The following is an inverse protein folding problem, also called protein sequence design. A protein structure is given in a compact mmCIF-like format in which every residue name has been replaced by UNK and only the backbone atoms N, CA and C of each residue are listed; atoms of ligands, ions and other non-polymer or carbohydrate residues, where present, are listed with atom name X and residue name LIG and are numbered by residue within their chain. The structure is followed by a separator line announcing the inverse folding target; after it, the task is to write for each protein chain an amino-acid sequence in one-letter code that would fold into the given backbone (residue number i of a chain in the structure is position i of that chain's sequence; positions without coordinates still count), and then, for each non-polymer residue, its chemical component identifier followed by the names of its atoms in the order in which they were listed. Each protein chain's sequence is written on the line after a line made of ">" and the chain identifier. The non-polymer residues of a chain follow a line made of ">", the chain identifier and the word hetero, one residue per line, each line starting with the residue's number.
data_IF_813461713411
#
_entry.id   IF_813461713411
#
_cell.length_a   1.000
_cell.length_b   1.000
_cell.length_c   1.000
_cell.angle_alpha   90.00
_cell.angle_beta   90.00
_cell.angle_gamma   90.00
#
_symmetry.space_group_name_H-M   'P 1'
#
loop_
_entity.id
_entity.type
_entity.pdbx_description
1 polymer ?
#
# COMPACT_ATOMS: atom_id res chain seq x y z
N UNK A 1 12.67 -8.08 -25.59
CA UNK A 1 14.07 -7.69 -24.86
C UNK A 1 14.46 -6.74 -24.34
N UNK A 2 13.65 -5.57 -24.87
CA UNK A 2 13.99 -3.51 -24.75
C UNK A 2 13.45 -3.60 -23.73
N UNK A 3 11.72 -3.85 -23.39
CA UNK A 3 10.91 -3.51 -21.91
C UNK A 3 12.16 -4.14 -20.72
N UNK A 4 12.22 -5.30 -20.82
CA UNK A 4 13.06 -6.02 -19.48
C UNK A 4 14.23 -5.08 -19.17
N UNK A 5 15.14 -4.79 -20.16
CA UNK A 5 16.30 -3.68 -19.84
C UNK A 5 16.14 -2.56 -18.89
N UNK A 6 14.99 -2.10 -19.61
CA UNK A 6 14.11 -0.75 -19.20
C UNK A 6 14.06 -1.10 -17.87
N UNK A 7 12.75 -1.86 -17.64
CA UNK A 7 12.45 -1.96 -16.31
C UNK A 7 13.54 -2.75 -15.27
N UNK A 8 14.41 -3.19 -15.56
CA UNK A 8 15.65 -3.31 -14.97
C UNK A 8 16.38 -1.92 -14.30
N UNK A 9 16.55 -1.24 -15.59
CA UNK A 9 17.51 -0.21 -15.48
C UNK A 9 16.54 0.69 -14.63
N UNK A 10 15.31 1.01 -14.73
CA UNK A 10 14.48 1.71 -13.78
C UNK A 10 14.75 1.02 -12.05
N UNK A 11 14.80 0.03 -11.93
CA UNK A 11 14.74 -0.70 -11.24
C UNK A 11 16.45 -0.41 -10.07
N UNK A 12 17.49 -0.23 -11.44
CA UNK A 12 18.51 0.20 -10.84
C UNK A 12 18.54 1.83 -10.11
N UNK A 13 17.64 2.36 -10.92
CA UNK A 13 17.69 4.11 -10.45
C UNK A 13 17.25 3.93 -8.87
N UNK A 14 18.06 4.50 -8.10
CA UNK A 14 17.29 4.56 -6.66
C UNK A 14 17.38 3.47 -5.82
N UNK A 15 18.20 2.27 -6.42
CA UNK A 15 18.43 0.92 -5.46
C UNK A 15 19.30 1.43 -4.15
N UNK A 16 20.29 2.49 -4.07
CA UNK A 16 20.71 3.10 -2.80
C UNK A 16 19.89 3.68 -1.74
N UNK A 17 18.49 4.52 -1.86
CA UNK A 17 18.11 5.09 -1.19
C UNK A 17 16.62 4.03 -0.87
N UNK A 18 16.35 3.14 -1.87
CA UNK A 18 15.66 1.50 -1.53
C UNK A 18 16.58 1.25 -0.85
N UNK A 19 17.77 0.83 -0.86
CA UNK A 19 18.52 -0.43 -0.07
C UNK A 19 18.60 0.52 2.07
N UNK A 20 19.06 2.38 1.97
CA UNK A 20 18.63 2.83 3.12
C UNK A 20 17.20 2.46 4.05
N UNK A 21 16.26 2.71 2.55
CA UNK A 21 14.67 2.60 3.38
C UNK A 21 14.40 1.06 3.95
N UNK A 22 15.09 0.31 3.23
CA UNK A 22 15.04 -1.43 3.71
C UNK A 22 15.53 -1.51 4.95
N UNK A 23 16.93 -1.11 5.35
CA UNK A 23 17.61 -0.98 6.38
C UNK A 23 16.89 -0.41 7.39
N UNK A 24 16.06 0.67 7.12
CA UNK A 24 15.55 1.40 8.48
C UNK A 24 13.86 0.54 8.99
N UNK A 25 13.26 0.29 7.61
CA UNK A 25 12.80 -0.75 7.74
C UNK A 25 12.62 -1.84 8.78
N UNK A 26 13.69 -2.61 7.96
CA UNK A 26 14.74 -3.69 9.22
C UNK A 26 14.78 -3.72 10.54
N UNK A 27 14.99 -2.45 10.97
CA UNK A 27 15.49 -1.79 12.26
C UNK A 27 13.75 -1.63 12.89
N UNK A 28 12.97 -1.33 12.48
CA UNK A 28 11.62 -0.74 12.85
C UNK A 28 11.29 -2.45 13.18
N UNK A 29 11.18 -3.36 12.27
CA UNK A 29 10.87 -4.58 12.05
C UNK A 29 11.00 -5.08 13.89
N UNK A 30 12.24 -5.51 13.39
CA UNK A 30 13.38 -5.90 14.70
C UNK A 30 12.70 -5.08 16.11
N UNK A 31 12.99 -4.20 16.15
CA UNK A 31 11.94 -3.28 17.15
C UNK A 31 10.18 -3.59 17.50
N UNK A 32 9.60 -3.77 16.54
CA UNK A 32 8.41 -4.69 16.98
C UNK A 32 8.71 -5.81 17.38
N UNK A 33 9.37 -6.77 17.10
CA UNK A 33 9.59 -7.99 17.41
C UNK A 33 10.15 -8.15 18.98
N UNK A 34 10.70 -7.34 19.24
CA UNK A 34 11.56 -7.35 20.43
C UNK A 34 10.99 -6.32 21.72
N UNK A 35 9.83 -5.63 21.31
CA UNK A 35 9.54 -4.57 22.46
C UNK A 35 7.75 -5.66 23.00
N UNK A 36 8.29 -6.37 23.26
CA UNK A 36 7.08 -7.29 23.98
C UNK A 36 5.83 -6.95 23.39
N UNK A 37 5.13 -6.02 22.25
CA UNK A 37 3.84 -6.35 21.68
C UNK A 37 3.24 -7.00 21.60
N UNK A 38 1.79 -7.33 20.87
CA UNK A 38 0.88 -8.32 21.10
C UNK A 38 1.35 -8.72 19.14
N UNK A 39 2.47 -9.63 19.44
CA UNK A 39 2.56 -10.27 18.27
C UNK A 39 1.83 -11.65 17.34
N UNK A 40 0.70 -11.35 18.46
CA UNK A 40 -0.36 -12.20 17.09
C UNK A 40 -1.08 -11.44 16.07
N UNK A 41 -1.33 -9.76 16.50
CA UNK A 41 -1.36 -9.29 15.28
C UNK A 41 0.00 -9.50 14.40
N UNK A 42 -0.77 -9.01 12.96
CA UNK A 42 0.08 -8.58 11.97
C UNK A 42 0.32 -7.54 12.26
N UNK A 43 1.56 -7.07 11.80
CA UNK A 43 2.58 -5.43 12.17
C UNK A 43 1.78 -4.42 11.29
N UNK A 44 1.36 -4.24 10.33
CA UNK A 44 0.48 -3.51 9.68
C UNK A 44 -1.36 -3.51 9.84
N UNK A 45 -1.40 -4.05 10.29
CA UNK A 45 -2.84 -4.32 11.01
C UNK A 45 -3.42 -3.15 11.58
N UNK A 46 -4.17 -2.62 11.89
CA UNK A 46 -4.74 -1.68 12.77
C UNK A 46 -5.02 -2.22 14.03
N UNK A 47 -4.87 -1.77 15.13
CA UNK A 47 -4.70 -2.33 16.63
C UNK A 47 -5.82 -1.21 17.31
N UNK A 48 -7.14 -2.00 17.55
CA UNK A 48 -8.26 -1.30 18.54
C UNK A 48 -7.87 -1.58 20.17
N UNK A 49 -6.86 0.06 20.73
CA UNK A 49 -6.68 -0.25 21.77
C UNK A 49 -7.97 -0.62 23.01
N UNK A 50 -7.54 -1.30 23.70
CA UNK A 50 -8.22 -1.72 24.76
C UNK A 50 -8.79 -0.45 25.71
N UNK A 51 -9.71 -0.17 25.99
CA UNK A 51 -10.48 0.83 26.90
C UNK A 51 -9.35 1.50 27.82
N UNK A 52 -8.31 0.65 28.45
CA UNK A 52 -7.92 1.03 29.72
C UNK A 52 -6.32 1.48 29.82
N UNK A 53 -5.79 1.56 28.61
CA UNK A 53 -4.66 2.46 28.48
C UNK A 53 -4.78 3.78 27.98
N UNK A 54 -4.48 5.00 29.01
CA UNK A 54 -3.96 6.26 28.42
C UNK A 54 -3.33 6.89 27.60
N UNK A 55 -2.69 5.63 26.91
CA UNK A 55 -2.18 5.99 25.74
C UNK A 55 -2.18 6.60 24.57
N UNK A 56 -2.15 7.60 23.48
CA UNK A 56 -2.43 8.11 22.12
C UNK A 56 -3.49 7.13 21.39
N UNK A 57 -4.53 7.02 21.32
CA UNK A 57 -4.98 6.20 19.70
C UNK A 57 -3.88 5.86 18.81
N UNK A 58 -3.10 7.00 18.45
CA UNK A 58 -1.75 6.88 17.31
C UNK A 58 -0.70 6.30 18.21
N UNK A 59 -0.03 6.22 18.84
CA UNK A 59 1.33 5.69 19.48
C UNK A 59 0.82 3.52 19.58
N UNK A 60 -0.59 3.43 19.96
CA UNK A 60 -0.73 2.02 19.78
C UNK A 60 -0.34 1.69 18.42
N UNK A 61 -0.67 2.39 17.57
CA UNK A 61 -0.68 2.09 16.01
C UNK A 61 0.34 2.60 14.91
N UNK A 62 1.60 2.80 15.61
CA UNK A 62 2.38 3.60 15.10
C UNK A 62 3.22 2.64 13.63
N UNK A 63 3.25 1.17 14.52
CA UNK A 63 4.10 0.00 13.44
C UNK A 63 3.24 0.03 12.48
N UNK A 64 1.67 0.01 12.15
CA UNK A 64 0.87 0.08 10.77
C UNK A 64 0.80 1.16 10.28
N UNK A 65 1.02 2.09 11.15
CA UNK A 65 1.59 3.76 10.43
C UNK A 65 2.78 3.66 9.24
N UNK A 66 3.97 2.96 10.40
CA UNK A 66 5.30 2.53 9.43
C UNK A 66 5.09 1.82 8.93
N UNK A 67 4.61 0.99 8.56
CA UNK A 67 4.39 -0.37 7.66
C UNK A 67 3.39 0.60 6.22
N UNK A 68 2.40 1.28 6.52
CA UNK A 68 2.15 1.82 5.22
C UNK A 68 3.02 2.84 5.00
N UNK A 69 3.89 3.65 5.52
CA UNK A 69 4.79 4.92 5.25
C UNK A 69 5.77 3.73 4.11
N UNK A 70 6.65 2.73 5.02
CA UNK A 70 7.60 2.37 4.33
C UNK A 70 7.25 1.68 2.92
N UNK A 71 6.20 1.08 2.93
CA UNK A 71 4.86 0.41 1.94
C UNK A 71 4.92 1.34 0.67
N UNK A 72 4.74 2.55 1.06
CA UNK A 72 4.20 3.68 -0.07
C UNK A 72 6.19 4.01 -0.71
N UNK A 73 6.53 4.66 0.51
CA UNK A 73 8.18 4.91 -0.03
C UNK A 73 8.82 4.26 -0.85
N UNK A 74 8.99 2.92 -0.57
CA UNK A 74 9.94 1.87 -1.22
C UNK A 74 9.17 1.65 -2.90
N UNK A 75 8.14 2.22 -2.69
CA UNK A 75 7.88 2.11 -4.52
C UNK A 75 8.05 3.40 -5.25
N UNK A 76 9.02 4.53 -4.44
CA UNK A 76 9.42 5.43 -5.40
C UNK A 76 8.74 6.51 -6.61
N UNK A 77 7.42 6.18 -6.35
CA UNK A 77 7.00 6.74 -7.63
C UNK A 77 6.89 6.24 -8.68
N UNK A 78 7.34 4.91 -8.69
CA UNK A 78 7.83 3.94 -10.18
C UNK A 78 6.82 3.26 -10.74
N UNK A 79 5.52 2.86 -10.45
CA UNK A 79 5.04 2.38 -11.28
C UNK A 79 3.70 4.20 -11.36
N UNK A 80 3.85 4.74 -11.03
CA UNK A 80 2.87 6.16 -11.72
C UNK A 80 3.72 6.98 -12.45
N UNK A 81 5.47 6.54 -12.72
CA UNK A 81 6.13 7.15 -13.79
C UNK A 81 5.91 6.26 -15.07
N UNK A 82 5.64 5.07 -14.80
CA UNK A 82 5.25 3.89 -15.82
C UNK A 82 4.59 4.21 -16.58
N UNK A 83 3.12 4.71 -15.65
CA UNK A 83 1.81 4.99 -16.88
C UNK A 83 2.15 6.30 -17.75
N UNK A 84 3.03 7.78 -16.96
CA UNK A 84 2.75 8.81 -17.65
C UNK A 84 4.12 8.88 -18.76
N UNK A 85 5.01 8.23 -18.60
CA UNK A 85 6.39 7.93 -19.52
C UNK A 85 5.24 7.39 -21.03
N UNK A 86 5.95 8.21 -22.03
CA UNK A 86 5.37 7.80 -23.25
C UNK A 86 6.54 7.25 -24.15
N UNK A 87 5.42 6.06 -24.95
CA UNK A 87 6.57 5.60 -25.79
C UNK A 87 6.86 6.26 -26.70
N UNK A 88 8.65 6.72 -26.53
CA UNK A 88 9.42 7.59 -27.21
C UNK A 88 9.90 6.53 -28.45
N UNK A 89 9.78 4.75 -28.65
CA UNK A 89 10.74 4.47 -29.88
C UNK A 89 9.69 3.64 -30.40
N UNK A 90 9.36 4.18 -31.50
CA UNK A 90 8.49 3.62 -32.64
C UNK A 90 7.64 4.93 -33.47
N UNK A 91 7.86 5.01 -34.23
CA UNK A 91 7.12 5.71 -35.43
C UNK A 91 5.64 5.28 -35.52
N UNK A 92 5.17 4.83 -34.48
CA UNK A 92 3.61 4.24 -34.91
C UNK A 92 3.42 4.71 -33.24
N UNK A 93 2.71 5.93 -33.23
CA UNK A 93 1.05 5.91 -31.98
C UNK A 93 0.71 4.67 -31.74
N UNK A 94 1.20 3.56 -30.65
CA UNK A 94 0.24 2.65 -30.40
C UNK A 94 -0.47 3.18 -29.66
N UNK A 95 -1.70 3.07 -29.77
CA UNK A 95 -2.98 3.77 -28.99
C UNK A 95 -2.26 3.32 -27.12
N UNK A 96 -2.23 4.25 -26.63
CA UNK A 96 -2.39 3.67 -24.85
C UNK A 96 -3.31 2.98 -24.78
N UNK A 97 -3.38 2.08 -24.26
CA UNK A 97 -4.59 1.03 -24.15
C UNK A 97 -4.84 0.04 -23.32
N UNK A 98 -6.18 -0.56 -22.83
CA UNK A 98 -6.60 -0.81 -21.74
C UNK A 98 -5.79 -1.83 -21.54
N UNK A 99 -4.62 -2.69 -21.72
CA UNK A 99 -3.73 -3.39 -21.81
C UNK A 99 -2.41 -2.86 -21.15
N UNK A 100 -2.27 -1.66 -20.83
CA UNK A 100 -1.49 -1.07 -20.45
C UNK A 100 -1.75 -0.59 -18.79
N UNK A 101 -3.22 0.01 -18.80
CA UNK A 101 -3.53 -0.01 -17.74
C UNK A 101 -3.61 -1.05 -16.71
N UNK A 102 -4.14 -2.22 -17.44
CA UNK A 102 -4.29 -3.37 -16.39
C UNK A 102 -2.55 -3.96 -16.71
N UNK A 103 -1.91 -3.61 -16.79
CA UNK A 103 -0.08 -4.07 -16.90
C UNK A 103 -0.01 -3.01 -15.76
N UNK A 104 -0.48 -1.88 -15.47
CA UNK A 104 0.17 -1.37 -14.55
C UNK A 104 -0.76 -1.43 -13.55
N UNK A 105 -1.84 -2.17 -12.96
CA UNK A 105 -2.68 -2.71 -11.88
C UNK A 105 -2.33 -4.07 -11.45
N UNK A 106 -1.79 -5.16 -12.77
CA UNK A 106 -0.90 -5.65 -12.18
C UNK A 106 0.39 -6.13 -11.33
N UNK A 107 1.46 -4.93 -11.86
CA UNK A 107 2.26 -4.20 -11.25
C UNK A 107 2.14 -3.93 -9.60
N UNK A 108 1.16 -2.81 -9.66
CA UNK A 108 0.93 -2.87 -8.11
C UNK A 108 0.69 -3.45 -7.40
N UNK A 109 -0.75 -4.60 -8.04
CA UNK A 109 -0.97 -5.53 -7.13
C UNK A 109 -0.15 -6.61 -6.71
N UNK A 110 1.08 -6.93 -7.36
CA UNK A 110 2.07 -7.84 -7.69
C UNK A 110 3.01 -7.40 -6.31
N UNK A 111 3.27 -5.75 -6.33
CA UNK A 111 4.33 -5.20 -5.43
C UNK A 111 3.45 -5.38 -3.72
N UNK A 112 1.91 -5.08 -3.92
CA UNK A 112 1.30 -5.05 -2.40
C UNK A 112 1.63 -6.38 -2.47
N UNK A 113 1.42 -7.60 -2.62
CA UNK A 113 1.52 -8.90 -2.69
C UNK A 113 2.90 -9.72 -2.25
N UNK A 114 3.89 -8.89 -2.80
CA UNK A 114 5.51 -9.10 -2.38
C UNK A 114 5.68 -8.60 -0.99
N UNK A 115 5.21 -7.23 -0.53
CA UNK A 115 5.79 -6.36 0.10
C UNK A 115 5.09 -7.77 1.60
N UNK A 116 3.81 -7.46 1.80
CA UNK A 116 2.98 -8.18 2.70
C UNK A 116 3.49 -10.13 2.41
N UNK A 117 3.73 -10.12 1.47
CA UNK A 117 3.81 -11.78 1.82
C UNK A 117 5.40 -11.91 2.31
N UNK A 118 6.13 -10.98 2.18
CA UNK A 118 7.46 -11.08 2.83
C UNK A 118 7.51 -10.95 4.14
N UNK A 119 6.97 -10.19 4.67
CA UNK A 119 6.82 -10.10 6.13
C UNK A 119 6.00 -10.72 6.82
N UNK A 120 4.75 -11.59 6.00
CA UNK A 120 4.02 -12.33 6.57
C UNK A 120 5.28 -13.65 6.91
N UNK A 121 5.74 -14.13 5.29
CA UNK A 121 6.96 -15.12 6.02
C UNK A 121 8.03 -14.97 7.20
N UNK A 122 8.16 -13.45 7.17
CA UNK A 122 8.56 -13.14 8.04
C UNK A 122 8.19 -13.61 10.00
N UNK A 123 7.21 -12.52 9.80
CA UNK A 123 5.93 -13.55 11.11
C UNK A 123 6.16 -14.82 11.31
N UNK A 124 5.35 -15.57 10.05
CA UNK A 124 5.66 -16.83 10.57
C UNK A 124 6.51 -17.31 11.14
N UNK A 125 7.77 -17.00 10.75
CA UNK A 125 8.92 -17.81 10.98
C UNK A 125 9.24 -17.03 12.66
N UNK A 126 9.46 -15.78 12.96
CA UNK A 126 9.06 -15.01 14.49
C UNK A 126 8.36 -15.90 15.38
N UNK A 127 7.12 -15.61 15.00
CA UNK A 127 6.17 -15.75 16.05
C UNK A 127 5.25 -17.31 15.67
N UNK A 128 5.30 -17.89 16.95
CA UNK A 128 4.77 -19.39 16.94
C UNK A 128 3.05 -19.00 17.86
N UNK A 129 2.66 -18.46 16.88
CA UNK A 129 1.11 -18.44 16.95
C UNK A 129 -0.13 -18.53 16.33
N UNK A 130 -1.40 -18.67 16.18
CA UNK A 130 -2.24 -18.98 15.28
C UNK A 130 -1.95 -18.30 13.97
N UNK A 131 -1.83 -19.41 12.49
CA UNK A 131 -2.12 -18.82 11.50
C UNK A 131 -2.85 -18.03 11.04
N UNK A 132 -4.05 -18.04 11.37
CA UNK A 132 -5.29 -17.60 10.71
C UNK A 132 -5.63 -15.85 11.13
N UNK A 133 -5.12 -14.73 12.33
CA UNK A 133 -5.33 -13.58 12.96
C UNK A 133 -4.30 -13.14 11.79
N UNK A 134 -3.30 -13.48 11.37
CA UNK A 134 -1.52 -13.02 10.91
C UNK A 134 -1.83 -12.65 9.64
N UNK A 135 -2.86 -14.13 8.88
CA UNK A 135 -2.96 -14.14 7.70
C UNK A 135 -3.88 -13.21 6.89
N UNK A 136 -5.18 -13.21 8.13
CA UNK A 136 -6.35 -12.19 7.77
C UNK A 136 -5.48 -9.99 8.07
N UNK A 137 -4.84 -10.06 9.19
CA UNK A 137 -4.14 -8.90 9.35
C UNK A 137 -3.05 -8.27 8.21
N UNK A 138 -2.62 -9.31 7.06
CA UNK A 138 -1.82 -9.13 6.03
C UNK A 138 -2.38 -9.19 5.77
N UNK A 139 -3.54 -9.50 4.65
CA UNK A 139 -4.39 -9.25 4.03
C UNK A 139 -4.97 -7.84 4.08
N UNK A 140 -5.64 -7.12 4.97
CA UNK A 140 -5.67 -6.37 5.88
C UNK A 140 -4.58 -5.11 4.92
N UNK A 141 -3.75 -5.36 5.49
CA UNK A 141 -2.80 -4.40 5.22
C UNK A 141 -1.91 -4.31 3.79
N UNK A 142 -2.01 -5.39 2.74
CA UNK A 142 -2.02 -5.36 1.66
C UNK A 142 -2.88 -4.27 0.65
N UNK A 143 -4.36 -4.91 1.34
CA UNK A 143 -5.68 -3.81 0.61
C UNK A 143 -5.26 -2.54 0.78
N UNK A 144 -5.19 -2.14 2.13
CA UNK A 144 -5.15 -0.88 2.32
C UNK A 144 -3.68 -0.65 1.61
N UNK A 145 -2.83 -0.80 1.26
CA UNK A 145 -1.67 0.13 0.87
C UNK A 145 -1.98 -0.28 -0.50
N UNK A 146 -2.82 -1.13 -1.37
CA UNK A 146 -3.03 -0.82 -2.49
C UNK A 146 -3.78 -0.09 -2.84
N UNK A 147 -5.06 0.33 -2.06
CA UNK A 147 -5.82 1.76 -1.77
C UNK A 147 -4.76 2.70 -1.74
N UNK A 148 -3.82 3.04 -0.96
CA UNK A 148 -2.94 4.08 -1.08
C UNK A 148 -1.93 4.54 -2.01
N UNK A 149 -1.76 3.64 -3.01
CA UNK A 149 -1.13 3.57 -4.05
C UNK A 149 -1.93 4.03 -5.04
N UNK A 150 -3.10 4.01 -5.63
CA UNK A 150 -3.98 4.16 -5.68
C UNK A 150 -4.63 5.55 -5.95
N UNK A 151 -4.35 6.19 -4.76
CA UNK A 151 -4.94 7.19 -4.16
C UNK A 151 -3.32 8.13 -5.10
N UNK A 152 -2.58 7.83 -4.39
CA UNK A 152 -0.78 9.07 -4.32
C UNK A 152 -1.16 9.02 -6.19
N UNK A 153 -1.77 7.80 -7.02
CA UNK A 153 -0.97 7.51 -8.22
C UNK A 153 -2.56 8.50 -8.85
N UNK A 154 -3.59 8.76 -8.51
CA UNK A 154 -5.00 10.05 -8.60
C UNK A 154 -4.28 10.82 -8.88
N UNK A 155 -3.41 11.50 -7.42
CA UNK A 155 -3.61 12.75 -7.47
C UNK A 155 -1.81 12.98 -8.23
N UNK A 156 -0.77 11.99 -8.54
CA UNK A 156 0.04 11.94 -9.87
C UNK A 156 -0.55 12.22 -11.13
N UNK A 157 -1.40 11.65 -11.51
CA UNK A 157 -2.19 11.76 -12.57
C UNK A 157 -2.73 13.00 -12.94
N UNK A 158 -3.37 13.36 -11.94
CA UNK A 158 -3.97 14.64 -12.08
C UNK A 158 -3.37 15.73 -11.81
N UNK A 159 -2.03 15.58 -11.84
CA UNK A 159 -1.01 16.81 -11.83
C UNK A 159 -0.83 17.30 -10.43
N UNK A 160 -1.32 17.07 -9.51
CA UNK A 160 -1.26 17.44 -8.24
C UNK A 160 -0.52 16.57 -7.32
N UNK A 161 0.91 16.06 -7.01
CA UNK A 161 1.39 15.24 -6.28
C UNK A 161 1.39 15.45 -4.80
N UNK A 162 1.35 16.53 -4.22
CA UNK A 162 0.82 16.97 -2.97
C UNK A 162 -0.33 16.25 -2.25
N UNK A 163 -1.54 16.78 -3.09
CA UNK A 163 -3.17 15.97 -2.91
C UNK A 163 -3.15 14.75 -2.34
N UNK A 164 -2.40 14.12 -3.76
CA UNK A 164 -2.40 12.29 -3.54
C UNK A 164 -1.39 12.08 -2.57
N UNK A 165 -0.59 12.14 -1.86
CA UNK A 165 -0.16 11.83 -0.72
C UNK A 165 -0.68 12.48 1.01
N UNK A 166 -1.42 14.12 0.66
CA UNK A 166 -2.23 14.47 1.53
C UNK A 166 -3.26 13.30 1.91
N UNK A 167 -3.96 13.19 0.69
CA UNK A 167 -5.41 12.10 0.69
C UNK A 167 -5.10 10.75 0.93
N UNK A 168 -3.87 10.05 0.66
CA UNK A 168 -3.62 8.85 1.74
C UNK A 168 -3.49 9.08 3.15
N UNK A 169 -2.49 10.26 3.16
CA UNK A 169 -1.85 10.46 4.83
C UNK A 169 -3.60 10.78 5.53
N UNK A 170 -4.40 11.39 4.99
CA UNK A 170 -5.80 11.80 5.72
C UNK A 170 -6.54 10.27 5.42
N UNK A 171 -6.74 9.12 4.57
CA UNK A 171 -7.17 8.13 4.84
C UNK A 171 -6.78 7.08 5.81
N UNK A 172 -5.29 7.20 6.22
CA UNK A 172 -4.78 6.45 7.40
C UNK A 172 -4.84 6.88 8.49
N UNK A 173 -4.55 8.31 8.85
CA UNK A 173 -4.92 9.14 10.54
C UNK A 173 -6.60 9.03 10.66
N UNK A 174 -6.76 9.27 9.84
CA UNK A 174 -8.64 9.31 10.24
C UNK A 174 -9.30 8.63 10.88
N UNK A 175 -9.62 7.34 10.32
CA UNK A 175 -9.83 6.07 10.75
C UNK A 175 -8.99 5.55 12.48
N UNK A 176 -7.63 5.96 12.10
CA UNK A 176 -6.60 5.71 13.46
C UNK A 176 -6.51 6.64 14.65
N UNK A 177 -7.25 8.11 14.09
CA UNK A 177 -8.02 8.61 15.20
C UNK A 177 -9.23 8.56 16.32
N UNK A 178 -10.15 8.17 15.10
CA UNK A 178 -11.61 7.58 15.89
C UNK A 178 -11.91 6.17 16.06
N UNK A 179 -11.57 6.00 17.20
CA UNK A 179 -12.03 4.97 17.83
C UNK A 179 -12.99 4.18 17.76
N UNK A 180 -14.23 4.29 17.59
CA UNK A 180 -15.85 4.29 16.68
C UNK A 180 -15.66 3.57 15.44
N UNK A 181 -14.93 4.35 14.84
CA UNK A 181 -14.58 3.77 13.22
C UNK A 181 -13.90 2.78 13.48
N UNK A 182 -12.81 2.82 13.71
CA UNK A 182 -12.02 1.92 13.71
C UNK A 182 -12.32 -0.07 14.11
N UNK A 183 -13.79 0.55 15.20
CA UNK A 183 -13.91 -0.27 15.98
C UNK A 183 -14.91 -1.31 14.93
N UNK A 184 -15.29 -0.54 14.35
CA UNK A 184 -16.84 -0.72 12.99
C UNK A 184 -16.09 -1.31 11.66
N UNK A 185 -14.81 -0.96 11.63
CA UNK A 185 -14.44 -1.37 10.46
C UNK A 185 -13.57 -3.10 11.05
N UNK A 186 -13.34 -3.15 12.01
CA UNK A 186 -12.96 -4.60 13.00
C UNK A 186 -14.18 -5.64 12.91
N UNK A 187 -15.14 -4.85 12.96
CA UNK A 187 -16.69 -5.82 13.08
C UNK A 187 -16.80 -6.78 11.99
N UNK A 188 -17.12 -7.72 12.25
CA UNK A 188 -17.95 -8.93 11.59
C UNK A 188 -18.96 -8.89 11.10
N UNK A 189 -20.25 -8.52 10.62
CA UNK A 189 -21.21 -8.65 10.70
C UNK A 189 -22.20 -9.69 9.00
N UNK A 190 -21.32 -10.00 8.65
CA UNK A 190 -21.62 -11.17 7.28
C UNK A 190 -20.42 -11.56 6.60
N UNK A 191 -19.83 -12.77 7.82
CA UNK A 191 -18.50 -13.57 7.20
C UNK A 191 -17.01 -12.50 6.89
N UNK A 192 -17.16 -11.24 6.29
CA UNK A 192 -16.01 -10.47 6.29
C UNK A 192 -16.41 -9.47 6.94
N UNK A 193 -14.95 -9.09 7.61
CA UNK A 193 -15.06 -7.15 8.32
C UNK A 193 -15.58 -6.57 7.32
N UNK A 194 -16.00 -5.28 8.05
CA UNK A 194 -16.65 -4.32 7.43
C UNK A 194 -15.43 -3.78 6.63
N UNK A 195 -14.28 -3.48 7.09
CA UNK A 195 -13.00 -3.13 6.31
C UNK A 195 -12.84 -3.50 4.91
N UNK A 196 -13.12 -5.17 4.97
CA UNK A 196 -12.81 -5.87 3.32
C UNK A 196 -14.29 -5.28 2.66
N UNK A 197 -15.14 -4.49 2.94
CA UNK A 197 -16.56 -3.99 1.92
C UNK A 197 -15.84 -2.45 1.63
N UNK A 198 -15.79 -2.22 2.89
CA UNK A 198 -15.08 -0.43 2.52
C UNK A 198 -13.85 -0.37 1.44
N UNK A 199 -13.03 -1.31 2.22
CA UNK A 199 -11.46 -1.23 0.61
C UNK A 199 -11.91 -1.72 -0.50
N UNK A 200 -12.74 -3.03 -0.82
CA UNK A 200 -13.66 -3.14 -1.78
C UNK A 200 -14.06 -2.17 -2.99
N UNK A 201 -15.00 -1.53 -2.19
CA UNK A 201 -15.50 -0.27 -2.56
C UNK A 201 -14.64 0.89 -3.11
N UNK A 202 -13.61 1.20 -2.57
CA UNK A 202 -12.91 2.40 -2.29
C UNK A 202 -12.10 1.50 -3.66
N UNK A 203 -11.42 0.38 -3.68
CA UNK A 203 -10.55 0.23 -4.96
C UNK A 203 -11.73 0.47 -6.38
N UNK A 204 -12.43 0.18 -6.74
CA UNK A 204 -13.43 -0.37 -7.46
C UNK A 204 -13.56 1.61 -8.32
N UNK A 205 -13.60 2.26 -6.95
CA UNK A 205 -13.71 3.76 -6.94
C UNK A 205 -12.46 4.02 -7.57
N UNK A 206 -11.27 4.16 -6.94
CA UNK A 206 -9.77 4.12 -7.24
C UNK A 206 -9.50 3.99 -8.26
N UNK A 207 -9.75 2.57 -8.96
CA UNK A 207 -9.57 2.12 -10.33
C UNK A 207 -10.65 2.85 -11.60
N UNK A 208 -11.25 2.67 -11.33
CA UNK A 208 -11.97 3.63 -12.47
C UNK A 208 -11.74 5.03 -12.65
N UNK A 209 -11.42 5.80 -11.44
CA UNK A 209 -11.06 6.99 -11.52
C UNK A 209 -9.17 7.28 -12.33
N UNK A 210 -8.81 6.58 -11.93
CA UNK A 210 -7.10 6.48 -12.26
C UNK A 210 -7.58 6.20 -14.01
N UNK A 211 -8.28 4.89 -13.92
CA UNK A 211 -8.53 5.14 -15.37
C UNK A 211 -8.95 5.72 -16.09
N UNK A 212 -10.08 6.89 -16.12
CA UNK A 212 -10.38 7.83 -16.51
C UNK A 212 -9.86 9.36 -16.72
N UNK A 213 -8.51 9.37 -15.54
CA UNK A 213 -8.03 10.48 -15.55
C UNK A 213 -6.44 9.61 -16.90
N UNK A 214 -6.60 8.50 -17.08
CA UNK A 214 -5.37 7.93 -17.87
C UNK A 214 -5.77 7.94 -19.27
N UNK A 215 -6.85 7.77 -19.56
CA UNK A 215 -7.81 8.11 -20.46
C UNK A 215 -7.62 9.51 -21.50
N UNK A 216 -8.09 10.30 -20.62
CA UNK A 216 -7.70 11.86 -20.44
C UNK A 216 -6.32 12.53 -21.21
N UNK A 217 -5.86 11.56 -20.56
CA UNK A 217 -4.15 12.05 -20.96
C UNK A 217 -3.42 11.48 -21.92
N UNK A 218 -4.14 10.34 -22.87
CA UNK A 218 -4.51 10.46 -24.05
C UNK A 218 -4.53 11.17 -25.03
N UNK A 219 -5.34 12.52 -24.35
CA UNK A 219 -6.52 12.87 -25.77
C UNK A 219 -5.85 14.27 -25.86
N UNK A 220 -4.94 14.47 -24.92
CA UNK A 220 -3.67 15.67 -24.78
C UNK A 220 -2.55 15.19 -25.27
#
# INVERSE_FOLDING_TARGET
>A
MMAWKRIVQIVREGNGIRLMLALVYAVMMYRFYTSGQDYRVFMGMFRVPDFDLASSHLEGNMYAIGFMVFGVALLLEQPSTYLSVPETMVYVRRRRGLSRFLGYCAIVLAYCLAYTGVQLIVAFRVVYASRAPLALGAVCAGWTLLVLVLTINLGYLGGNRAYGYLAALMMVLAPLSCAPVMRWLVKSSLLVPNWGAVLGILTIVLVTANYVLFDRLEII
#
